data_IF_139616744493
#
_entry.id   IF_139616744493
#
_cell.length_a   1.000
_cell.length_b   1.000
_cell.length_c   1.000
_cell.angle_alpha   90.00
_cell.angle_beta   90.00
_cell.angle_gamma   90.00
#
_symmetry.space_group_name_H-M   'P 1'
#
loop_
_entity.id
_entity.type
_entity.pdbx_description
1 polymer ?
#
# COMPACT_ATOMS: atom_id res chain seq x y z
N UNK A 1 -55.27 24.53 20.96
CA UNK A 1 -54.38 25.40 20.30
C UNK A 1 -53.34 23.68 19.88
N UNK A 2 -53.31 23.17 18.63
CA UNK A 2 -52.09 22.62 17.77
C UNK A 2 -51.02 23.43 17.54
N UNK A 3 -50.01 23.09 17.69
CA UNK A 3 -49.15 23.50 17.07
C UNK A 3 -48.57 22.21 16.15
N UNK A 4 -48.82 22.38 14.60
CA UNK A 4 -48.56 21.36 14.14
C UNK A 4 -46.90 21.54 13.33
N UNK A 5 -46.20 20.96 14.34
CA UNK A 5 -44.43 20.76 13.63
C UNK A 5 -44.78 20.29 12.20
N UNK A 6 -44.30 21.00 11.74
CA UNK A 6 -44.10 20.31 10.21
C UNK A 6 -42.74 19.63 10.41
N UNK A 7 -42.81 18.11 10.24
CA UNK A 7 -41.79 17.36 9.67
C UNK A 7 -41.33 17.74 8.60
N UNK A 8 -39.88 18.52 8.48
CA UNK A 8 -39.06 18.92 7.43
C UNK A 8 -38.25 17.39 7.21
N UNK A 9 -38.65 17.20 5.56
CA UNK A 9 -38.41 15.87 5.23
C UNK A 9 -36.83 16.63 4.69
N UNK A 10 -35.83 16.52 5.22
CA UNK A 10 -34.53 16.35 4.80
C UNK A 10 -34.11 15.70 3.89
N UNK A 11 -34.19 15.74 2.55
CA UNK A 11 -33.76 14.89 1.57
C UNK A 11 -32.06 15.15 1.38
N UNK A 12 -31.65 14.30 0.76
CA UNK A 12 -30.02 14.20 0.51
C UNK A 12 -29.76 15.72 0.10
N UNK A 13 -28.63 16.11 0.90
CA UNK A 13 -28.09 17.99 1.13
C UNK A 13 -27.13 17.33 -0.17
N UNK A 14 -27.40 18.51 -1.35
CA UNK A 14 -26.62 18.85 -2.48
C UNK A 14 -25.78 19.58 -2.61
N UNK A 15 -24.08 19.80 -2.91
CA UNK A 15 -23.58 21.10 -3.13
C UNK A 15 -22.97 20.89 -4.13
N UNK A 16 -23.33 22.37 -4.72
CA UNK A 16 -22.58 22.84 -6.06
C UNK A 16 -21.85 23.60 -5.74
N UNK A 17 -20.32 23.85 -6.17
CA UNK A 17 -19.35 24.92 -5.63
C UNK A 17 -18.91 25.60 -6.66
N UNK A 18 -19.23 26.58 -6.64
CA UNK A 18 -19.01 28.08 -7.89
C UNK A 18 -17.84 28.90 -7.57
N UNK A 19 -17.04 28.55 -8.28
CA UNK A 19 -15.51 29.50 -8.37
C UNK A 19 -15.16 29.76 -9.49
N UNK A 20 -14.27 30.82 -9.52
CA UNK A 20 -13.28 30.71 -11.04
C UNK A 20 -14.56 30.78 -11.92
N UNK A 21 -15.46 31.78 -11.90
CA UNK A 21 -16.29 31.74 -13.12
C UNK A 21 -16.60 30.52 -13.69
N UNK A 22 -16.95 29.07 -12.91
CA UNK A 22 -17.18 28.18 -12.92
C UNK A 22 -18.06 27.23 -11.90
N UNK A 23 -19.10 26.44 -12.62
CA UNK A 23 -19.26 25.23 -11.35
C UNK A 23 -18.76 23.83 -11.84
N UNK A 24 -18.20 23.58 -10.37
CA UNK A 24 -17.84 21.96 -9.98
C UNK A 24 -19.20 21.53 -8.84
N UNK A 25 -19.08 20.10 -9.34
CA UNK A 25 -19.43 18.90 -8.72
C UNK A 25 -18.98 18.36 -7.09
N UNK A 26 -19.42 17.88 -6.64
CA UNK A 26 -19.39 17.36 -4.84
C UNK A 26 -17.94 16.56 -5.57
N UNK A 27 -17.93 15.79 -6.90
CA UNK A 27 -16.64 14.88 -6.85
C UNK A 27 -15.57 15.15 -7.68
N UNK A 28 -15.36 16.55 -7.95
CA UNK A 28 -14.13 17.45 -8.65
C UNK A 28 -13.83 17.94 -6.87
N UNK A 29 -14.71 18.45 -6.40
CA UNK A 29 -14.44 19.11 -4.78
C UNK A 29 -13.88 18.03 -3.93
N UNK A 30 -14.00 16.85 -3.57
CA UNK A 30 -13.60 15.71 -3.31
C UNK A 30 -12.15 15.33 -3.60
N UNK A 31 -12.18 15.70 -4.70
CA UNK A 31 -10.44 15.33 -5.69
C UNK A 31 -9.79 16.64 -5.35
N UNK A 32 -10.31 18.13 -4.89
CA UNK A 32 -9.35 19.00 -4.51
C UNK A 32 -9.11 18.86 -2.93
N UNK A 33 -10.09 18.39 -2.16
CA UNK A 33 -9.69 17.54 -0.85
C UNK A 33 -8.50 16.49 -0.64
N UNK A 34 -8.69 15.66 -1.23
CA UNK A 34 -7.41 14.48 -1.16
C UNK A 34 -6.42 14.84 -1.68
N UNK A 35 -6.49 15.46 -2.67
CA UNK A 35 -4.80 16.39 -3.40
C UNK A 35 -4.25 17.44 -1.90
N UNK A 36 -5.43 18.55 -1.47
CA UNK A 36 -4.74 19.52 -0.13
C UNK A 36 -4.61 18.37 0.72
N UNK A 37 -5.24 17.22 0.97
CA UNK A 37 -4.91 16.19 2.43
C UNK A 37 -3.16 15.91 2.04
N UNK A 38 -3.06 15.20 1.07
CA UNK A 38 -1.80 14.60 0.52
C UNK A 38 -0.71 15.23 0.49
N UNK A 39 -0.90 16.77 0.23
CA UNK A 39 -0.37 17.87 0.50
C UNK A 39 0.44 17.95 2.04
N UNK A 40 -0.78 17.96 2.45
CA UNK A 40 -0.66 18.43 4.23
C UNK A 40 0.33 17.50 4.49
N UNK A 41 0.09 15.83 4.40
CA UNK A 41 0.68 14.97 4.98
C UNK A 41 2.12 14.68 4.62
N UNK A 42 2.17 15.30 3.42
CA UNK A 42 3.68 14.99 2.95
C UNK A 42 4.32 16.04 3.53
N UNK A 43 3.68 17.27 3.92
CA UNK A 43 4.56 18.17 4.36
C UNK A 43 4.32 17.53 6.06
N UNK A 44 4.25 17.48 6.94
CA UNK A 44 4.08 16.74 7.80
C UNK A 44 5.16 15.88 8.10
N UNK A 45 5.09 14.61 6.86
CA UNK A 45 6.16 13.85 7.23
C UNK A 45 7.56 14.10 6.77
N UNK A 46 8.12 15.48 6.06
CA UNK A 46 9.07 16.15 5.81
C UNK A 46 9.24 17.13 7.24
N UNK A 47 8.35 17.53 7.40
CA UNK A 47 9.24 18.04 8.96
C UNK A 47 9.44 17.28 10.15
N UNK A 48 8.95 16.47 10.24
CA UNK A 48 9.21 15.25 11.41
C UNK A 48 9.81 14.71 10.90
N UNK A 49 10.42 14.50 9.51
CA UNK A 49 11.74 14.00 9.59
C UNK A 49 11.79 12.03 10.39
N UNK A 50 12.54 11.26 9.92
CA UNK A 50 12.76 10.05 9.86
C UNK A 50 12.54 9.79 11.63
N UNK A 51 13.88 10.21 12.17
CA UNK A 51 13.39 9.92 13.66
C UNK A 51 12.67 10.09 14.40
N UNK A 52 12.46 11.72 14.08
CA UNK A 52 11.35 12.42 15.37
C UNK A 52 9.44 11.40 14.55
N UNK A 53 9.83 11.06 13.45
CA UNK A 53 8.30 10.11 13.14
C UNK A 53 8.70 9.15 14.06
N UNK A 54 9.59 7.76 14.12
CA UNK A 54 9.99 6.75 14.84
C UNK A 54 9.27 6.90 15.97
N UNK A 55 9.74 7.94 16.95
CA UNK A 55 9.74 8.33 18.53
C UNK A 55 8.22 8.77 18.60
N UNK A 56 7.64 9.22 17.67
CA UNK A 56 5.81 9.82 17.98
C UNK A 56 5.03 8.36 17.80
N UNK A 57 5.65 7.49 16.87
CA UNK A 57 4.87 6.30 16.52
C UNK A 57 5.03 5.21 17.68
N UNK A 58 6.54 5.06 18.14
CA UNK A 58 6.95 3.68 18.88
C UNK A 58 5.95 3.24 19.59
N UNK A 59 4.89 3.55 20.21
CA UNK A 59 3.99 2.89 21.34
C UNK A 59 3.29 1.71 19.94
N UNK A 60 2.64 2.79 18.95
CA UNK A 60 1.94 1.94 17.97
C UNK A 60 2.79 0.86 17.31
N UNK A 61 4.20 1.29 17.68
CA UNK A 61 4.89 0.27 16.67
C UNK A 61 4.83 -1.51 17.21
N UNK A 62 4.96 -0.71 18.35
CA UNK A 62 4.64 -2.39 19.60
C UNK A 62 4.24 -3.13 19.83
N UNK A 63 2.40 -1.99 19.51
CA UNK A 63 1.24 -2.93 19.36
C UNK A 63 1.46 -3.63 18.34
N UNK A 64 1.43 -3.28 17.00
CA UNK A 64 1.62 -3.74 16.06
C UNK A 64 2.69 -4.86 16.02
N UNK A 65 3.78 -5.19 15.96
CA UNK A 65 4.77 -6.17 16.51
C UNK A 65 4.29 -7.32 17.41
N UNK A 66 3.61 -6.63 19.12
CA UNK A 66 2.90 -7.87 19.25
C UNK A 66 1.73 -8.55 18.67
N UNK A 67 0.59 -7.50 17.95
CA UNK A 67 -0.70 -8.26 16.98
C UNK A 67 -0.16 -9.49 15.84
N UNK A 68 1.19 -9.03 15.12
CA UNK A 68 1.41 -9.84 14.16
C UNK A 68 2.34 -10.80 14.88
N UNK A 69 3.03 -11.13 16.13
CA UNK A 69 3.49 -12.43 16.30
C UNK A 69 2.46 -13.27 17.21
N UNK A 70 0.93 -12.37 17.25
CA UNK A 70 -0.01 -13.18 18.13
C UNK A 70 -0.68 -13.90 16.71
N UNK A 71 -0.96 -13.60 15.48
CA UNK A 71 -1.28 -13.62 14.51
C UNK A 71 -0.39 -14.93 14.05
N UNK A 72 1.04 -15.32 14.05
CA UNK A 72 2.03 -15.83 13.23
C UNK A 72 1.87 -16.91 13.94
N UNK A 73 1.56 -16.96 15.68
CA UNK A 73 1.52 -18.09 16.55
C UNK A 73 0.19 -19.06 16.34
N UNK A 74 -1.07 -18.13 16.30
CA UNK A 74 -2.10 -18.54 15.78
C UNK A 74 -2.08 -19.59 14.45
N UNK A 75 -1.05 -19.07 13.45
CA UNK A 75 -1.67 -19.50 12.26
C UNK A 75 -0.98 -21.09 12.02
N UNK A 76 0.15 -21.33 12.84
CA UNK A 76 0.38 -22.79 13.21
C UNK A 76 1.37 -22.98 11.54
N UNK A 77 1.87 -22.27 10.93
CA UNK A 77 2.85 -22.07 9.73
C UNK A 77 1.83 -22.36 8.31
N UNK A 78 0.40 -21.68 8.49
CA UNK A 78 -0.85 -21.91 7.32
C UNK A 78 -0.67 -20.35 7.28
N UNK A 79 -0.99 -19.92 5.66
CA UNK A 79 -0.96 -18.49 5.26
C UNK A 79 -2.69 -18.42 4.24
N UNK A 80 -2.82 -16.77 4.09
CA UNK A 80 -3.68 -17.12 3.24
C UNK A 80 -3.21 -15.35 2.67
N UNK A 81 -3.77 -15.48 1.52
CA UNK A 81 -3.31 -13.82 0.79
C UNK A 81 -4.60 -12.61 0.57
N UNK A 82 -3.41 -11.50 0.22
CA UNK A 82 -4.45 -10.43 -0.02
C UNK A 82 -3.84 -10.18 -1.06
N UNK A 83 -4.74 -9.66 -1.79
CA UNK A 83 -4.41 -10.11 -3.66
C UNK A 83 -4.92 -8.82 -4.43
N UNK A 84 -4.81 -8.31 -4.99
CA UNK A 84 -4.95 -7.31 -5.72
C UNK A 84 -4.56 -7.37 -7.11
N UNK A 85 -5.44 -7.20 -8.44
CA UNK A 85 -5.24 -7.65 -9.46
C UNK A 85 -5.42 -6.18 -10.61
N UNK A 86 -4.62 -5.39 -11.76
CA UNK A 86 -4.24 -4.25 -12.79
C UNK A 86 -4.27 -4.74 -13.85
N UNK A 87 -5.17 -4.20 -14.60
CA UNK A 87 -5.18 -3.95 -16.22
C UNK A 87 -4.58 -2.79 -16.47
N UNK A 88 -3.29 -3.27 -17.18
CA UNK A 88 -2.63 -1.87 -17.25
C UNK A 88 -2.24 -1.85 -18.80
N UNK A 89 -2.53 -0.16 -19.66
CA UNK A 89 -2.24 -0.31 -20.61
C UNK A 89 -1.26 0.80 -21.24
N UNK A 90 -0.24 0.32 -22.23
CA UNK A 90 0.59 1.30 -22.36
C UNK A 90 2.11 0.84 -21.60
N UNK A 91 1.87 0.00 -20.93
CA UNK A 91 3.23 -0.10 -19.98
C UNK A 91 3.20 -1.98 -19.79
N UNK A 92 4.17 -2.66 -20.57
CA UNK A 92 4.32 -3.77 -20.51
C UNK A 92 4.68 -4.26 -19.22
N UNK A 93 4.45 -5.73 -18.62
CA UNK A 93 5.05 -6.00 -17.61
C UNK A 93 6.57 -6.82 -17.27
N UNK A 94 7.31 -6.15 -18.35
CA UNK A 94 8.49 -6.22 -18.24
C UNK A 94 9.11 -5.09 -18.03
N UNK A 95 8.35 -3.73 -18.82
CA UNK A 95 9.21 -2.72 -19.24
C UNK A 95 8.63 -2.09 -16.93
N UNK A 96 7.93 -2.92 -16.37
CA UNK A 96 7.32 -2.48 -15.04
C UNK A 96 7.96 -3.52 -14.16
N UNK A 97 8.61 -4.49 -14.62
CA UNK A 97 9.72 -5.12 -13.88
C UNK A 97 11.08 -4.55 -13.97
N UNK A 98 11.14 -3.99 -14.99
CA UNK A 98 12.86 -3.11 -14.92
C UNK A 98 12.97 -1.44 -14.39
N UNK A 99 11.50 -1.31 -14.44
CA UNK A 99 11.75 0.22 -13.75
C UNK A 99 11.60 -0.19 -12.34
N UNK A 100 11.01 -1.15 -11.55
CA UNK A 100 11.26 -2.18 -10.23
C UNK A 100 12.29 -2.61 -9.78
N UNK A 101 13.01 -3.08 -10.36
CA UNK A 101 14.65 -3.24 -10.60
C UNK A 101 15.05 -2.18 -10.48
N UNK A 102 15.65 -1.15 -11.53
CA UNK A 102 16.55 0.25 -11.98
C UNK A 102 15.63 0.98 -10.17
N UNK A 103 14.81 0.88 -9.27
CA UNK A 103 14.01 1.70 -7.85
C UNK A 103 14.40 0.53 -6.84
N UNK A 104 14.87 -0.40 -7.02
CA UNK A 104 15.06 -1.20 -5.74
C UNK A 104 15.99 -2.22 -5.73
N UNK A 105 16.98 -2.29 -6.82
CA UNK A 105 18.00 -3.19 -7.30
C UNK A 105 19.03 -3.50 -6.34
N UNK A 106 19.28 -2.76 -5.24
CA UNK A 106 20.08 -2.64 -4.50
C UNK A 106 18.67 -3.41 -2.72
N UNK A 107 17.45 -3.57 -2.74
CA UNK A 107 16.83 -3.92 -1.54
C UNK A 107 16.59 -2.71 -0.93
N UNK A 108 17.03 -1.54 -1.72
CA UNK A 108 16.39 0.30 -1.11
C UNK A 108 15.83 0.92 -2.33
N UNK A 109 14.50 1.69 -2.23
CA UNK A 109 14.38 2.77 -3.27
C UNK A 109 15.18 3.76 -3.18
N UNK A 110 15.91 3.86 -4.22
CA UNK A 110 16.97 5.20 -4.24
C UNK A 110 16.14 6.64 -3.85
N UNK A 111 14.75 6.83 -4.67
CA UNK A 111 14.06 8.07 -4.08
C UNK A 111 13.24 7.46 -2.94
N UNK A 112 13.11 8.16 -2.14
CA UNK A 112 12.43 8.33 -0.68
C UNK A 112 11.25 8.71 -0.68
N UNK A 113 11.20 9.66 -1.73
CA UNK A 113 9.57 10.22 -1.33
C UNK A 113 9.13 9.66 -2.28
N UNK A 114 9.76 8.89 -3.77
CA UNK A 114 8.97 7.94 -4.08
C UNK A 114 8.23 6.66 -3.45
N UNK A 115 8.99 6.69 -2.12
CA UNK A 115 8.34 4.99 -1.41
C UNK A 115 7.39 5.71 -0.56
N UNK A 116 7.64 6.71 0.03
CA UNK A 116 6.31 7.44 0.95
C UNK A 116 5.14 8.20 0.29
N UNK A 117 5.38 8.47 -0.83
CA UNK A 117 4.37 9.13 -1.45
C UNK A 117 3.53 8.06 -2.54
N UNK A 118 3.82 6.92 -2.58
CA UNK A 118 3.03 5.90 -2.62
C UNK A 118 1.90 5.35 -2.57
N UNK A 119 1.93 5.46 -1.04
CA UNK A 119 0.40 5.57 -0.27
C UNK A 119 0.30 6.48 0.97
N UNK A 120 -0.73 6.82 0.98
CA UNK A 120 -0.86 8.09 2.34
C UNK A 120 -0.44 7.49 3.51
N UNK A 121 -0.27 6.19 3.43
CA UNK A 121 -0.32 5.46 5.01
C UNK A 121 1.48 4.59 4.98
N UNK A 122 2.26 5.31 4.30
CA UNK A 122 3.52 4.89 4.55
C UNK A 122 4.12 6.21 4.78
N UNK A 123 4.19 5.76 6.50
CA UNK A 123 4.92 7.10 7.23
C UNK A 123 5.87 7.30 7.30
N UNK A 124 7.37 6.68 7.16
CA UNK A 124 8.76 6.78 7.42
C UNK A 124 9.37 5.58 7.08
N UNK A 125 10.60 6.11 6.05
CA UNK A 125 11.27 4.67 6.03
C UNK A 125 12.43 5.00 7.18
N UNK A 126 12.70 3.71 8.51
CA UNK A 126 13.43 3.90 9.75
C UNK A 126 14.81 4.42 9.03
N UNK A 127 15.51 5.34 9.83
CA UNK A 127 16.83 5.56 9.58
C UNK A 127 17.82 4.77 9.50
N UNK A 128 17.54 3.56 10.06
CA UNK A 128 19.10 2.93 10.07
C UNK A 128 18.57 1.62 9.37
N UNK A 129 17.46 1.46 8.36
CA UNK A 129 17.30 -0.10 7.91
C UNK A 129 17.50 0.87 6.25
N UNK A 130 17.75 -0.49 5.68
CA UNK A 130 18.83 -0.73 4.50
C UNK A 130 17.54 -1.54 3.63
N UNK A 131 15.86 -1.13 3.92
CA UNK A 131 14.68 -1.44 2.92
C UNK A 131 13.92 -1.64 4.50
N UNK A 132 12.81 -1.16 4.08
CA UNK A 132 12.03 -1.49 4.91
C UNK A 132 10.84 -0.05 5.39
N UNK A 133 9.66 -0.18 6.21
CA UNK A 133 8.82 0.93 5.79
C UNK A 133 8.38 1.22 7.46
N UNK A 134 7.40 2.03 7.96
CA UNK A 134 6.50 1.83 8.57
C UNK A 134 5.00 2.34 8.21
N UNK A 135 4.24 1.51 7.94
CA UNK A 135 2.96 1.32 7.26
C UNK A 135 1.91 1.16 8.28
N UNK A 136 0.59 1.76 7.34
CA UNK A 136 -0.57 0.52 8.39
C UNK A 136 -1.26 -0.51 7.40
N UNK A 137 -0.99 -1.62 8.33
CA UNK A 137 -1.46 -3.16 8.16
C UNK A 137 -2.22 -3.75 9.33
N UNK A 138 -3.41 -3.99 8.82
CA UNK A 138 -4.76 -3.97 9.31
C UNK A 138 -5.51 -3.40 10.45
N UNK A 139 -5.23 -2.32 10.27
CA UNK A 139 -5.29 -1.10 11.15
C UNK A 139 -3.93 -0.62 12.76
N UNK A 140 -2.92 -1.76 12.26
CA UNK A 140 -1.53 -1.26 13.25
C UNK A 140 -1.31 -0.46 12.13
N UNK A 141 0.07 0.20 12.92
CA UNK A 141 0.89 0.39 12.28
C UNK A 141 2.44 -0.53 12.71
N UNK A 142 2.95 -0.96 12.10
CA UNK A 142 3.85 -2.27 11.14
C UNK A 142 4.87 -1.41 10.92
N UNK A 143 5.96 -1.77 12.04
CA UNK A 143 7.76 -1.36 11.20
C UNK A 143 7.80 -2.64 10.63
N UNK A 144 8.62 -2.91 9.39
CA UNK A 144 9.10 -4.07 8.72
C UNK A 144 10.58 -4.03 8.23
N UNK A 145 11.40 -4.71 7.98
CA UNK A 145 12.23 -4.56 6.76
C UNK A 145 11.48 -5.41 5.23
N UNK A 146 12.12 -5.22 4.41
CA UNK A 146 11.72 -5.76 3.18
C UNK A 146 13.20 -6.43 2.74
N UNK A 147 13.40 -7.61 2.57
CA UNK A 147 14.23 -8.76 2.26
C UNK A 147 14.38 -9.03 0.58
N UNK A 148 15.20 -9.13 -0.42
CA UNK A 148 14.79 -10.18 -1.56
C UNK A 148 14.60 -11.46 -0.69
N UNK A 149 13.25 -12.51 -0.93
CA UNK A 149 13.34 -13.75 -1.02
C UNK A 149 13.92 -14.90 -2.07
N UNK A 150 14.89 -15.63 -1.40
CA UNK A 150 15.49 -16.06 -2.86
C UNK A 150 14.80 -17.69 -3.26
N UNK A 151 14.04 -17.90 -1.64
CA UNK A 151 13.99 -18.87 -1.71
C UNK A 151 12.55 -19.11 -0.70
N UNK A 152 11.58 -19.26 -1.25
CA UNK A 152 10.23 -19.32 -0.52
C UNK A 152 9.69 -20.78 0.29
N UNK A 153 9.09 -20.74 0.93
CA UNK A 153 8.27 -22.33 1.90
C UNK A 153 8.05 -22.15 1.08
N UNK A 154 7.79 -23.82 0.88
CA UNK A 154 6.69 -24.56 -0.02
C UNK A 154 4.98 -23.80 0.23
N UNK A 155 4.72 -23.71 1.43
CA UNK A 155 3.04 -22.93 1.64
C UNK A 155 3.15 -21.44 0.61
N UNK A 156 4.10 -20.90 0.58
CA UNK A 156 4.27 -19.55 0.15
C UNK A 156 4.50 -19.81 -1.63
N UNK A 157 4.99 -20.37 -1.47
CA UNK A 157 5.68 -20.84 -2.96
C UNK A 157 3.97 -21.17 -4.12
N UNK A 158 3.09 -22.18 -3.15
CA UNK A 158 1.89 -22.35 -3.61
C UNK A 158 0.91 -20.57 -4.07
N UNK A 159 1.38 -20.30 -4.01
CA UNK A 159 0.50 -18.38 -4.47
C UNK A 159 1.02 -18.02 -5.77
N UNK A 160 2.60 -18.71 -6.03
CA UNK A 160 2.93 -18.12 -7.19
C UNK A 160 2.00 -18.70 -8.49
N UNK A 161 1.69 -17.83 -9.91
CA UNK A 161 0.89 -17.93 -10.75
C UNK A 161 1.56 -18.40 -11.90
N UNK A 162 1.98 -19.63 -12.24
CA UNK A 162 2.74 -19.71 -13.81
C UNK A 162 2.17 -18.96 -14.85
N UNK A 163 0.78 -18.80 -14.90
CA UNK A 163 0.61 -17.43 -15.69
C UNK A 163 0.64 -16.19 -16.13
N UNK A 164 1.45 -15.62 -15.15
CA UNK A 164 2.16 -14.48 -15.00
C UNK A 164 3.88 -14.95 -14.41
N UNK A 165 4.43 -15.12 -15.65
CA UNK A 165 5.95 -15.33 -15.68
C UNK A 165 6.83 -14.21 -14.98
N UNK A 166 6.11 -13.24 -15.49
CA UNK A 166 7.21 -11.60 -15.22
C UNK A 166 7.19 -11.22 -13.89
N UNK A 167 8.38 -12.00 -12.89
CA UNK A 167 8.37 -11.31 -11.36
C UNK A 167 8.78 -9.93 -11.52
N UNK A 168 7.77 -8.96 -10.81
CA UNK A 168 7.97 -8.10 -10.27
C UNK A 168 8.88 -7.89 -8.80
N UNK A 169 8.40 -8.87 -7.59
CA UNK A 169 9.12 -8.87 -6.56
C UNK A 169 8.41 -9.86 -6.08
N UNK A 170 9.88 -10.56 -5.60
CA UNK A 170 9.79 -12.12 -4.18
C UNK A 170 10.35 -11.21 -2.91
N UNK A 171 9.64 -11.08 -2.13
CA UNK A 171 10.39 -10.32 -1.02
C UNK A 171 9.95 -10.99 0.67
N UNK A 172 10.50 -11.53 1.45
CA UNK A 172 9.76 -11.46 2.93
C UNK A 172 10.19 -10.07 3.73
N UNK A 173 8.55 -9.91 4.23
CA UNK A 173 8.53 -9.01 5.52
C UNK A 173 9.22 -9.68 6.68
N UNK A 174 10.07 -9.05 7.56
CA UNK A 174 10.22 -8.96 9.00
C UNK A 174 9.73 -7.84 10.08
N UNK A 175 9.37 -8.48 11.09
CA UNK A 175 9.68 -6.96 12.31
C UNK A 175 10.94 -6.95 12.23
N UNK A 176 11.06 -6.54 13.28
CA UNK A 176 12.65 -5.70 13.68
C UNK A 176 13.41 -6.49 14.25
N UNK A 177 13.34 -7.56 15.27
CA UNK A 177 13.93 -8.87 15.68
C UNK A 177 13.81 -9.72 14.72
N UNK A 178 14.03 -9.28 13.57
CA UNK A 178 13.96 -10.56 12.40
C UNK A 178 12.30 -11.39 12.23
N UNK A 179 12.14 -11.35 13.12
CA UNK A 179 10.68 -12.46 12.84
C UNK A 179 9.86 -12.07 11.76
N UNK A 180 9.96 -13.45 10.74
CA UNK A 180 9.03 -13.60 9.82
C UNK A 180 7.70 -13.57 9.33
N UNK A 181 6.66 -12.27 8.92
CA UNK A 181 5.33 -12.16 9.67
C UNK A 181 4.57 -12.04 8.01
N UNK A 182 5.25 -11.71 6.79
CA UNK A 182 4.67 -11.64 5.33
C UNK A 182 5.15 -11.71 4.31
N UNK A 183 5.14 -12.09 3.39
CA UNK A 183 5.60 -12.24 1.58
C UNK A 183 4.84 -11.54 0.92
N UNK A 184 5.58 -10.43 0.03
CA UNK A 184 5.37 -10.26 -1.39
C UNK A 184 5.59 -11.07 -2.19
N UNK A 185 4.64 -11.13 -3.33
CA UNK A 185 4.41 -11.98 -4.44
C UNK A 185 4.20 -11.71 -5.59
N UNK A 186 4.31 -10.30 -6.03
CA UNK A 186 4.14 -9.50 -7.41
C UNK A 186 4.55 -9.78 -8.76
N UNK A 187 3.46 -10.35 -9.39
CA UNK A 187 3.71 -10.92 -10.59
C UNK A 187 3.11 -10.44 -11.57
N UNK A 188 3.79 -10.54 -13.11
CA UNK A 188 2.88 -9.61 -14.11
C UNK A 188 2.86 -10.72 -15.17
N UNK A 189 1.85 -10.39 -16.66
CA UNK A 189 2.18 -11.07 -17.88
C UNK A 189 1.66 -9.63 -18.81
N UNK A 190 2.93 -9.93 -19.93
CA UNK A 190 2.83 -9.07 -21.31
C UNK A 190 0.96 -9.37 -21.58
N UNK A 191 0.53 -8.90 -22.40
CA UNK A 191 -0.57 -8.52 -23.37
C UNK A 191 0.03 -7.63 -24.84
N UNK A 192 -1.51 -7.62 -25.54
CA UNK A 192 -0.99 -7.54 -26.73
C UNK A 192 -0.54 -5.55 -27.00
N UNK A 193 -1.25 -5.26 -25.65
CA UNK A 193 -1.80 -3.40 -25.51
C UNK A 193 -0.97 -2.85 -23.67
N UNK A 194 -0.43 -3.96 -23.04
CA UNK A 194 0.21 -3.58 -22.00
C UNK A 194 0.57 -4.87 -21.22
N UNK A 195 -0.35 -4.84 -20.16
CA UNK A 195 0.31 -5.69 -18.36
C UNK A 195 -1.32 -6.23 -17.87
N UNK A 196 -0.90 -7.79 -17.52
CA UNK A 196 -2.12 -8.14 -16.25
C UNK A 196 -0.80 -7.82 -15.33
N UNK A 197 -1.43 -7.34 -14.17
CA UNK A 197 -0.01 -7.67 -13.27
C UNK A 197 -1.32 -7.86 -11.67
N UNK A 198 -0.75 -8.91 -11.06
CA UNK A 198 -1.34 -9.11 -9.76
C UNK A 198 0.03 -9.22 -8.44
N UNK A 199 -0.73 -8.49 -7.78
CA UNK A 199 -0.02 -8.16 -6.38
C UNK A 199 -0.50 -8.79 -5.41
N UNK A 200 0.58 -9.84 -4.49
CA UNK A 200 0.25 -10.58 -3.42
C UNK A 200 1.05 -9.97 -2.07
N UNK A 201 0.35 -9.70 -0.96
CA UNK A 201 0.94 -10.21 0.09
C UNK A 201 0.50 -11.46 0.66
N UNK A 202 1.32 -12.20 0.86
CA UNK A 202 0.75 -13.73 1.89
C UNK A 202 0.96 -13.33 3.29
N UNK A 203 0.34 -13.75 4.33
CA UNK A 203 0.06 -13.31 5.49
C UNK A 203 -0.40 -14.54 5.87
N UNK A 204 0.07 -14.91 7.41
CA UNK A 204 -0.66 -15.62 8.36
C UNK A 204 -2.07 -16.02 8.53
N UNK A 205 -2.35 -17.14 8.44
CA UNK A 205 -4.11 -17.22 7.79
C UNK A 205 -4.23 -17.24 9.22
N UNK A 206 -4.49 -17.03 10.23
CA UNK A 206 -5.38 -16.23 11.59
C UNK A 206 -5.56 -14.37 11.39
N UNK A 207 -4.71 -13.92 10.19
CA UNK A 207 -4.91 -12.60 9.49
C UNK A 207 -6.99 -12.58 9.55
N UNK A 208 -7.02 -11.67 10.49
CA UNK A 208 -8.74 -11.09 10.24
C UNK A 208 -9.54 -10.70 8.72
N UNK A 209 -10.31 -10.72 7.98
CA UNK A 209 -10.79 -10.43 6.95
C UNK A 209 -10.61 -8.95 6.66
N UNK A 210 -10.75 -7.91 8.00
CA UNK A 210 -10.70 -6.60 7.52
C UNK A 210 -9.35 -6.31 7.10
N UNK A 211 -8.52 -7.10 7.98
CA UNK A 211 -6.55 -6.80 7.46
C UNK A 211 -6.44 -7.30 6.18
N UNK A 212 -7.29 -8.25 5.62
CA UNK A 212 -7.05 -8.99 4.39
C UNK A 212 -7.25 -7.63 3.03
N UNK A 213 -8.91 -7.77 3.37
CA UNK A 213 -9.37 -6.35 3.09
C UNK A 213 -8.98 -5.19 2.52
N UNK A 214 -8.60 -4.51 3.85
CA UNK A 214 -7.51 -3.47 4.12
C UNK A 214 -6.63 -3.09 3.24
N UNK A 215 -5.97 -4.32 3.38
CA UNK A 215 -4.53 -4.57 2.46
C UNK A 215 -4.37 -4.62 1.11
N UNK A 216 -6.01 -5.17 0.46
CA UNK A 216 -6.17 -5.28 -1.25
C UNK A 216 -6.47 -3.64 -1.18
N UNK A 217 -7.09 -3.07 -0.43
CA UNK A 217 -7.36 -1.20 -0.66
C UNK A 217 -6.02 -0.35 -0.92
N UNK A 218 -4.92 -0.69 0.63
CA UNK A 218 -3.31 -0.22 0.00
C UNK A 218 -3.13 -0.22 -1.08
N UNK A 219 -2.97 -1.64 -1.74
CA UNK A 219 -2.20 -2.38 -2.74
C UNK A 219 -2.79 -1.47 -3.80
N UNK A 220 -3.72 -1.59 -3.67
CA UNK A 220 -5.11 -0.72 -4.99
C UNK A 220 -4.11 0.62 -5.39
N UNK A 221 -4.13 1.22 -4.45
CA UNK A 221 -3.81 2.57 -4.49
C UNK A 221 -1.90 2.74 -4.41
N UNK A 222 -1.78 2.13 -3.39
CA UNK A 222 -0.14 1.90 -4.01
C UNK A 222 0.56 1.37 -5.23
N UNK A 223 0.28 0.61 -5.74
CA UNK A 223 0.83 -0.30 -7.06
C UNK A 223 -0.02 1.28 -8.36
N UNK A 224 -1.26 1.13 -8.02
CA UNK A 224 -1.43 2.51 -9.05
C UNK A 224 -0.65 3.55 -9.12
N UNK A 225 0.13 3.89 -8.17
CA UNK A 225 0.75 5.03 -8.22
C UNK A 225 2.20 5.26 -8.62
N UNK A 226 2.83 3.49 -8.66
CA UNK A 226 3.81 2.99 -8.83
C UNK A 226 3.75 2.43 -10.53
N UNK A 227 2.61 2.21 -11.05
CA UNK A 227 2.58 1.85 -12.34
C UNK A 227 2.01 3.23 -13.05
N UNK A 228 2.06 4.34 -12.35
CA UNK A 228 2.39 5.54 -13.00
C UNK A 228 3.26 6.42 -13.04
N UNK A 229 3.90 5.93 -12.30
CA UNK A 229 5.16 6.60 -12.12
C UNK A 229 6.05 6.15 -12.96
N UNK A 230 6.26 4.71 -13.21
CA UNK A 230 7.08 3.56 -14.29
C UNK A 230 6.51 4.28 -15.57
N UNK A 231 5.59 4.74 -15.46
CA UNK A 231 5.01 4.93 -17.09
C UNK A 231 5.15 6.01 -17.57
N UNK A 232 5.61 7.15 -16.92
CA UNK A 232 6.32 8.61 -16.69
C UNK A 232 7.51 8.39 -16.71
N UNK A 233 8.39 7.60 -16.32
CA UNK A 233 10.27 7.41 -16.49
C UNK A 233 10.03 6.74 -17.70
N UNK A 234 9.34 5.81 -18.43
CA UNK A 234 9.61 5.49 -19.55
C UNK A 234 9.23 6.02 -21.10
N UNK A 235 8.77 7.54 -20.87
CA UNK A 235 8.62 8.54 -21.87
C UNK A 235 9.76 9.16 -21.82
#
# INVERSE_FOLDING_TARGET
>A
MSINAAVRSSGPVTVEVHTMGRTFDESTVDQWELEAARRALKNLKTVAGGQVMMDLLAGHIDAGDRFHKELIEASGGTYRESRTAFTVSGLSGTDLADWFRSQAGTGRFQDKALLLNAHPEHYVEPPNYTGGMVETIGGHLTRFKVSVARELPPPVSAYLDASYPVTLMNALLSLDDGTPFAYCLHQARDTGTGAEVVVRVIYPSAAPDSMIEGHCRHLAIEFRSWIRNAAAATR
#
